data_IF_757903077443
#
_entry.id   IF_757903077443
#
_cell.length_a   1.000
_cell.length_b   1.000
_cell.length_c   1.000
_cell.angle_alpha   90.00
_cell.angle_beta   90.00
_cell.angle_gamma   90.00
#
_symmetry.space_group_name_H-M   'P 1'
#
loop_
_entity.id
_entity.type
_entity.pdbx_description
1 polymer ?
#
# COMPACT_ATOMS: atom_id res chain seq x y z
N UNK A 1 -9.21 1.10 -5.70
CA UNK A 1 -10.36 1.93 -5.51
C UNK A 1 -10.00 2.52 -4.56
N UNK A 2 -10.67 3.24 -4.32
CA UNK A 2 -11.25 4.45 -3.28
C UNK A 2 -12.73 4.44 -3.04
N UNK A 3 -13.13 4.03 -1.58
CA UNK A 3 -14.29 4.12 -1.05
C UNK A 3 -14.15 4.65 -0.32
N UNK A 4 -15.69 5.93 0.15
CA UNK A 4 -15.38 6.46 1.43
C UNK A 4 -17.15 5.88 1.78
N UNK A 5 -17.51 5.80 2.56
CA UNK A 5 -18.94 5.74 3.15
C UNK A 5 -18.64 7.13 4.47
N UNK A 6 -19.99 7.29 5.25
CA UNK A 6 -20.16 8.26 6.11
C UNK A 6 -18.93 8.23 7.48
N UNK A 7 -18.75 7.14 7.43
CA UNK A 7 -17.72 6.49 8.82
C UNK A 7 -16.53 5.84 8.36
N UNK A 8 -16.77 4.81 7.38
CA UNK A 8 -15.32 4.37 6.79
C UNK A 8 -14.80 4.71 5.09
N UNK A 9 -13.63 4.37 5.55
CA UNK A 9 -12.62 4.49 4.15
C UNK A 9 -12.17 3.17 3.86
N UNK A 10 -12.18 2.84 2.81
CA UNK A 10 -11.90 1.39 2.35
C UNK A 10 -10.83 1.65 1.13
N UNK A 11 -9.34 1.26 0.91
CA UNK A 11 -8.50 1.74 -0.31
C UNK A 11 -8.20 0.15 -0.64
N UNK A 12 -8.97 -0.34 -1.99
CA UNK A 12 -8.51 -1.55 -2.56
C UNK A 12 -6.92 -1.79 -3.51
N UNK A 13 -6.65 -1.88 -3.46
CA UNK A 13 -5.43 -1.97 -4.34
C UNK A 13 -4.71 -3.67 -5.12
N UNK A 14 -4.52 -3.81 -6.11
CA UNK A 14 -3.78 -4.91 -6.52
C UNK A 14 -2.08 -5.02 -6.35
N UNK A 15 -1.52 -5.90 -5.41
CA UNK A 15 -0.48 -6.23 -5.18
C UNK A 15 0.02 -7.71 -5.21
N UNK A 16 -0.45 -8.31 -6.45
CA UNK A 16 -0.59 -9.65 -6.70
C UNK A 16 1.07 -10.38 -7.59
N UNK A 17 1.56 -9.10 -7.45
CA UNK A 17 3.53 -9.48 -7.97
C UNK A 17 4.09 -9.46 -6.79
N UNK A 18 3.38 -9.05 -5.47
CA UNK A 18 4.13 -9.20 -4.34
C UNK A 18 3.78 -10.03 -3.18
N UNK A 19 4.75 -10.87 -2.17
CA UNK A 19 4.39 -11.77 -0.72
C UNK A 19 3.87 -10.53 -0.13
N UNK A 20 2.99 -10.91 1.49
CA UNK A 20 2.76 -10.35 2.17
C UNK A 20 3.74 -10.12 2.95
N UNK A 21 5.04 -10.32 2.99
CA UNK A 21 6.36 -9.86 3.62
C UNK A 21 7.26 -8.82 3.22
N UNK A 22 7.10 -8.41 1.74
CA UNK A 22 7.19 -7.42 1.40
C UNK A 22 6.37 -5.95 0.88
N UNK A 23 5.22 -6.28 1.76
CA UNK A 23 4.49 -4.78 2.04
C UNK A 23 4.53 -4.46 3.28
N UNK A 24 4.28 -3.02 3.37
CA UNK A 24 4.58 -2.15 4.52
C UNK A 24 3.21 -1.18 4.29
N UNK A 25 2.50 -1.21 5.44
CA UNK A 25 1.63 -0.19 5.44
C UNK A 25 1.80 0.60 7.18
N UNK A 26 1.78 2.12 6.79
CA UNK A 26 2.42 2.81 7.20
C UNK A 26 1.51 3.96 7.36
N UNK A 27 1.39 4.95 8.69
CA UNK A 27 0.72 6.18 8.36
C UNK A 27 1.41 7.64 9.08
N UNK A 28 1.85 8.55 8.09
CA UNK A 28 2.47 8.75 8.42
C UNK A 28 1.70 10.98 7.85
N UNK A 29 2.03 11.53 8.89
CA UNK A 29 1.37 13.11 8.56
C UNK A 29 -0.01 13.24 7.76
N UNK A 30 -0.87 12.28 8.16
CA UNK A 30 -2.20 12.18 7.60
C UNK A 30 -2.35 11.50 6.18
N UNK A 31 -1.50 10.49 5.80
CA UNK A 31 -0.93 9.63 4.85
C UNK A 31 -1.31 8.43 5.48
N UNK A 32 -2.23 7.80 4.90
CA UNK A 32 -1.99 5.93 4.13
C UNK A 32 -0.71 6.07 3.13
N UNK A 33 0.42 5.58 3.75
CA UNK A 33 1.62 5.31 3.19
C UNK A 33 1.51 3.87 2.77
N UNK A 34 1.40 3.10 1.28
CA UNK A 34 1.90 1.76 1.35
C UNK A 34 2.68 1.51 0.31
N UNK A 35 3.79 0.42 0.86
CA UNK A 35 5.24 0.68 0.39
C UNK A 35 4.94 -0.98 0.02
N UNK A 36 5.70 -1.68 -1.19
CA UNK A 36 5.80 -2.64 -2.13
C UNK A 36 7.43 -2.99 -2.47
N UNK A 37 7.89 -4.02 -1.80
CA UNK A 37 9.14 -4.22 -2.12
C UNK A 37 9.77 -5.42 -2.84
N UNK A 38 9.75 -5.92 -3.73
CA UNK A 38 10.22 -7.33 -4.34
C UNK A 38 11.65 -7.01 -4.99
N UNK A 39 12.30 -7.11 -3.73
CA UNK A 39 14.23 -7.42 -4.54
C UNK A 39 14.44 -8.14 -5.45
N UNK A 40 15.48 -7.79 -6.07
CA UNK A 40 15.53 -8.60 -7.43
C UNK A 40 15.90 -9.85 -7.39
N UNK A 41 15.04 -10.50 -8.18
CA UNK A 41 14.95 -12.31 -8.39
C UNK A 41 15.17 -12.62 -9.79
N UNK A 42 16.45 -13.45 -9.74
CA UNK A 42 16.37 -14.41 -10.73
C UNK A 42 15.55 -15.58 -11.25
N UNK A 43 15.29 -15.66 -12.40
CA UNK A 43 15.04 -16.86 -12.41
C UNK A 43 15.37 -17.59 -13.78
N UNK A 44 14.77 -18.19 -14.40
CA UNK A 44 15.32 -18.91 -16.02
C UNK A 44 15.08 -17.89 -16.69
N UNK A 45 14.49 -16.60 -16.67
CA UNK A 45 13.98 -15.54 -18.33
C UNK A 45 14.70 -14.61 -17.57
N UNK A 46 15.00 -14.12 -16.47
CA UNK A 46 16.22 -12.65 -16.44
C UNK A 46 15.69 -12.72 -14.48
N UNK A 47 16.43 -11.62 -14.56
CA UNK A 47 16.09 -10.56 -13.25
C UNK A 47 14.69 -9.64 -13.06
N UNK A 48 13.88 -10.03 -11.86
CA UNK A 48 12.95 -8.62 -11.88
C UNK A 48 13.50 -8.02 -10.04
N UNK A 49 13.03 -6.70 -10.65
CA UNK A 49 12.41 -6.62 -9.11
C UNK A 49 11.88 -5.32 -9.06
N UNK A 50 10.57 -5.29 -8.33
CA UNK A 50 9.29 -4.44 -8.48
C UNK A 50 9.37 -3.40 -7.40
N UNK A 51 9.50 -2.19 -7.65
CA UNK A 51 8.95 -1.37 -5.74
C UNK A 51 7.59 -0.52 -6.40
N UNK A 52 6.93 -0.37 -5.34
CA UNK A 52 5.99 0.76 -5.43
C UNK A 52 5.72 1.26 -4.50
N UNK A 53 5.98 2.53 -4.11
CA UNK A 53 5.21 3.39 -3.19
C UNK A 53 3.71 4.50 -3.32
N UNK A 54 2.67 4.23 -2.49
CA UNK A 54 1.47 4.43 -2.91
C UNK A 54 1.20 4.88 -1.90
N UNK A 55 -0.02 6.50 -2.02
CA UNK A 55 -0.01 7.74 -0.98
C UNK A 55 -1.03 7.80 -1.18
N UNK A 56 -1.99 7.80 0.14
CA UNK A 56 -3.57 8.03 0.11
C UNK A 56 -3.59 9.34 0.95
N UNK A 57 -3.87 10.89 0.86
CA UNK A 57 -4.24 11.84 2.02
C UNK A 57 -5.56 11.64 2.27
N UNK A 58 -5.95 11.11 4.03
CA UNK A 58 -6.83 10.74 4.57
C UNK A 58 -7.31 12.18 5.08
N UNK A 59 -8.75 12.57 4.88
CA UNK A 59 -9.83 13.74 5.33
C UNK A 59 -9.24 14.28 6.41
N UNK A 60 -9.54 15.33 7.08
CA UNK A 60 -9.78 15.28 8.45
C UNK A 60 -10.19 14.91 9.67
N UNK A 61 -11.54 14.52 8.99
CA UNK A 61 -12.35 14.01 9.98
C UNK A 61 -12.05 12.58 10.33
N UNK A 62 -10.92 11.64 9.67
CA UNK A 62 -10.53 10.57 9.78
C UNK A 62 -10.38 10.07 11.05
N UNK A 63 -10.62 9.53 11.99
CA UNK A 63 -10.39 8.87 12.64
C UNK A 63 -8.69 7.85 12.71
N UNK A 64 -8.11 7.94 13.60
CA UNK A 64 -6.83 7.36 13.15
C UNK A 64 -6.15 6.31 13.94
N UNK A 65 -7.38 6.34 14.68
CA UNK A 65 -6.97 5.03 15.77
C UNK A 65 -7.11 4.16 15.59
N UNK A 66 -6.83 3.58 14.20
CA UNK A 66 -6.85 1.94 13.90
C UNK A 66 -6.66 2.09 12.68
N UNK A 67 -5.29 1.17 12.07
CA UNK A 67 -4.98 0.29 11.19
C UNK A 67 -5.19 -1.21 11.78
#
# INVERSE_FOLDING_TARGET
>A
MLFSDKENIAIELGVSQFRPEELSVNMRDRKLIIEGHHEERSDDHGSIERHFVRKYSLPEKTKLDTI
#
